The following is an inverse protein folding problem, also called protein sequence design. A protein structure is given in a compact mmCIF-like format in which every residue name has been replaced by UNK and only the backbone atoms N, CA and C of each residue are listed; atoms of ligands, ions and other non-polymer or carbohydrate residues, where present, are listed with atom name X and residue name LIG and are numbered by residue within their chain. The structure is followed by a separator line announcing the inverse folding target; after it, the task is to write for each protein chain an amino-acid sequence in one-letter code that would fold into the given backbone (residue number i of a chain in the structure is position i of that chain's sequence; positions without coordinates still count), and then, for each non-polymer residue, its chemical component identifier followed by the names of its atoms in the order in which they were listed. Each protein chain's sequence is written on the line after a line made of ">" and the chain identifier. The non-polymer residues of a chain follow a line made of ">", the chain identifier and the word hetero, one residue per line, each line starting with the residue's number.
data_IF_317041627608
#
_entry.id   IF_317041627608
#
_cell.length_a   1.000
_cell.length_b   1.000
_cell.length_c   1.000
_cell.angle_alpha   90.00
_cell.angle_beta   90.00
_cell.angle_gamma   90.00
#
_symmetry.space_group_name_H-M   'P 1'
#
loop_
_entity.id
_entity.type
_entity.pdbx_description
1 polymer ?
#
# COMPACT_ATOMS: atom_id res chain seq x y z
N UNK A 1 -3.77 -0.23 -7.36
CA UNK A 1 -2.42 -0.01 -7.41
C UNK A 1 -2.17 1.80 -7.87
N UNK A 2 -2.57 2.22 -8.12
CA UNK A 2 -2.52 3.72 -8.89
C UNK A 2 -2.49 4.82 -7.15
N UNK A 3 -3.75 4.97 -6.55
CA UNK A 3 -4.18 4.84 -5.55
C UNK A 3 -3.31 4.99 -4.74
N UNK A 4 -3.09 3.77 -4.44
CA UNK A 4 -1.88 3.06 -3.00
C UNK A 4 -0.62 3.99 -3.08
N UNK A 5 0.25 4.33 -4.50
CA UNK A 5 0.92 4.80 -5.21
C UNK A 5 0.95 6.52 -4.88
N UNK A 6 -0.21 6.75 -5.48
CA UNK A 6 -0.75 8.38 -4.85
C UNK A 6 -0.53 8.61 -3.65
N UNK A 7 -0.91 7.94 -2.86
CA UNK A 7 -1.23 8.20 -1.12
C UNK A 7 0.38 7.52 -0.51
N UNK A 8 1.13 7.58 -1.32
CA UNK A 8 2.98 7.71 -0.45
C UNK A 8 3.49 8.27 -1.34
N UNK A 9 2.87 9.12 -2.33
CA UNK A 9 3.86 10.13 -2.88
C UNK A 9 4.64 9.47 -3.75
N UNK A 10 4.23 8.61 -4.58
CA UNK A 10 5.17 8.15 -5.53
C UNK A 10 4.48 7.84 -6.63
N UNK A 11 3.23 8.59 -7.22
CA UNK A 11 3.22 8.27 -8.73
C UNK A 11 4.07 7.71 -9.89
N UNK A 12 5.52 7.76 -9.37
CA UNK A 12 6.19 7.48 -10.86
C UNK A 12 6.63 6.24 -10.37
N UNK A 13 5.97 5.45 -9.76
CA UNK A 13 6.33 3.76 -9.27
C UNK A 13 4.92 3.43 -9.95
N UNK A 14 4.51 3.96 -10.96
CA UNK A 14 3.50 3.29 -11.50
C UNK A 14 3.81 2.06 -12.50
N UNK A 15 3.35 0.91 -13.06
CA UNK A 15 4.14 -0.22 -13.97
C UNK A 15 3.84 0.21 -15.13
N UNK A 16 4.58 0.58 -15.49
CA UNK A 16 4.84 0.90 -17.55
C UNK A 16 4.04 0.04 -18.02
N UNK A 17 3.09 0.06 -18.95
CA UNK A 17 2.61 -0.69 -20.03
C UNK A 17 2.06 -2.12 -19.13
N UNK A 18 2.37 -3.14 -19.81
CA UNK A 18 2.10 -4.85 -19.03
C UNK A 18 3.57 -5.43 -18.40
N UNK A 19 4.67 -4.73 -17.63
CA UNK A 19 5.35 -5.40 -16.89
C UNK A 19 4.80 -6.05 -15.90
N UNK A 20 5.27 -7.50 -15.91
CA UNK A 20 4.73 -7.89 -14.30
C UNK A 20 5.47 -7.57 -13.31
N UNK A 21 5.00 -8.01 -12.28
CA UNK A 21 4.94 -7.93 -10.59
C UNK A 21 6.37 -7.71 -10.47
N UNK A 22 7.10 -8.55 -10.70
CA UNK A 22 8.67 -8.50 -10.48
C UNK A 22 9.58 -7.72 -11.46
N UNK A 23 9.48 -7.88 -13.04
CA UNK A 23 9.96 -6.57 -13.41
C UNK A 23 9.80 -5.21 -12.76
N UNK A 24 8.66 -4.83 -12.58
CA UNK A 24 7.94 -3.72 -12.13
C UNK A 24 8.57 -3.25 -10.61
N UNK A 25 8.97 -4.35 -9.93
CA UNK A 25 8.94 -4.35 -8.29
C UNK A 25 10.76 -4.02 -8.43
N UNK A 26 11.62 -4.35 -9.42
CA UNK A 26 13.39 -4.60 -10.08
C UNK A 26 13.53 -3.16 -10.47
N UNK A 27 13.06 -2.56 -11.08
CA UNK A 27 12.44 -0.86 -11.22
C UNK A 27 12.66 -0.17 -10.66
N UNK A 28 12.12 0.36 -9.44
CA UNK A 28 12.11 0.45 -8.23
C UNK A 28 13.12 1.19 -7.73
N UNK A 29 14.07 2.27 -7.87
CA UNK A 29 14.77 2.83 -7.09
C UNK A 29 14.42 3.23 -5.57
N UNK A 30 15.14 2.70 -4.65
CA UNK A 30 13.89 3.20 -3.29
C UNK A 30 15.62 3.52 -2.64
N UNK A 31 16.11 5.17 -2.04
CA UNK A 31 16.92 5.03 -1.24
C UNK A 31 17.04 3.89 -0.35
N UNK A 32 18.53 3.39 0.39
CA UNK A 32 18.78 2.05 1.16
C UNK A 32 18.32 2.71 2.66
N UNK A 33 17.67 4.23 2.89
CA UNK A 33 16.93 4.22 4.36
C UNK A 33 15.83 4.21 4.38
N UNK A 34 15.05 3.85 2.80
CA UNK A 34 13.35 3.88 2.86
C UNK A 34 13.23 2.26 2.46
N UNK A 35 13.95 1.80 1.89
CA UNK A 35 13.86 0.73 1.15
C UNK A 35 13.31 -0.54 2.69
N UNK A 36 13.67 -0.76 3.25
CA UNK A 36 13.17 -1.79 4.34
C UNK A 36 11.51 -1.16 4.69
N UNK A 37 11.23 0.31 5.03
CA UNK A 37 9.78 0.32 4.81
C UNK A 37 8.85 0.22 3.71
N UNK A 38 9.27 0.60 2.52
CA UNK A 38 8.56 0.17 1.05
C UNK A 38 8.53 -1.23 1.11
N UNK A 39 8.91 -2.25 1.62
CA UNK A 39 9.38 -3.63 1.22
C UNK A 39 8.23 -3.71 2.37
N UNK A 40 8.13 -3.25 3.38
CA UNK A 40 7.27 -3.61 4.48
C UNK A 40 5.45 -3.13 3.57
N UNK A 41 5.39 -2.25 3.75
CA UNK A 41 4.29 -1.39 3.03
C UNK A 41 3.99 -2.51 1.59
N UNK A 42 4.44 -2.73 0.81
CA UNK A 42 4.38 -3.65 -0.57
C UNK A 42 3.96 -4.92 0.13
N UNK A 43 4.96 -5.79 1.38
CA UNK A 43 4.12 -7.08 1.57
C UNK A 43 2.95 -6.36 2.17
N UNK A 44 2.52 -5.85 3.10
CA UNK A 44 0.95 -5.47 3.81
C UNK A 44 0.36 -5.53 2.21
N UNK A 45 0.67 -4.50 1.56
CA UNK A 45 -0.25 -4.45 0.30
C UNK A 45 -0.63 -6.12 -0.45
N UNK A 46 0.22 -6.64 -0.79
CA UNK A 46 0.30 -8.25 -1.08
C UNK A 46 -0.31 -8.75 -0.28
N UNK A 47 -0.47 -8.98 0.75
CA UNK A 47 -1.34 -9.82 2.20
C UNK A 47 -2.38 -9.42 2.00
N UNK A 48 -3.10 -7.92 1.92
CA UNK A 48 -4.23 -7.19 1.67
C UNK A 48 -4.96 -7.92 0.99
N UNK A 49 -4.29 -8.20 -0.47
CA UNK A 49 -4.67 -8.57 -1.87
C UNK A 49 -5.25 -9.91 -1.72
N UNK A 50 -4.27 -10.73 -1.52
CA UNK A 50 -4.20 -12.06 -1.01
C UNK A 50 -5.33 -12.59 0.12
N UNK A 51 -5.33 -12.04 1.13
CA UNK A 51 -6.14 -12.01 2.14
C UNK A 51 -8.11 -11.55 1.32
N UNK A 52 -8.43 -10.72 0.44
CA UNK A 52 -9.24 -10.20 0.01
C UNK A 52 -9.88 -11.34 -1.30
N UNK A 53 -8.62 -11.97 -1.89
CA UNK A 53 -9.01 -12.65 -2.64
C UNK A 53 -9.53 -14.44 -2.25
N UNK A 54 -8.90 -14.58 -0.95
CA UNK A 54 -9.63 -15.58 -0.22
C UNK A 54 -11.30 -15.56 0.18
N UNK A 55 -11.07 -14.13 0.44
CA UNK A 55 -12.59 -14.12 1.15
C UNK A 55 -13.75 -14.02 0.05
N UNK A 56 -12.88 -13.73 -1.14
CA UNK A 56 -13.95 -13.64 -2.17
C UNK A 56 -14.02 -15.28 -2.73
N UNK A 57 -12.97 -15.64 -2.68
CA UNK A 57 -13.36 -17.51 -2.66
C UNK A 57 -14.09 -18.40 -1.77
N UNK A 58 -13.64 -17.73 -0.54
CA UNK A 58 -14.18 -19.17 0.31
C UNK A 58 -15.54 -18.50 0.89
N UNK A 59 -15.58 -17.22 1.57
CA UNK A 59 -16.71 -16.63 2.01
C UNK A 59 -17.91 -15.53 0.85
N UNK A 60 -17.70 -16.12 -0.14
CA UNK A 60 -18.50 -15.65 -1.23
C UNK A 60 -18.47 -14.04 -1.16
N UNK A 61 -17.75 -13.42 -0.92
CA UNK A 61 -17.80 -12.21 -0.74
C UNK A 61 -16.92 -11.34 -2.20
N UNK A 62 -17.80 -10.11 -2.79
CA UNK A 62 -17.87 -9.74 -3.94
C UNK A 62 -16.33 -8.97 -3.89
N UNK A 63 -15.56 -9.22 -4.75
CA UNK A 63 -14.37 -8.13 -5.29
C UNK A 63 -14.46 -6.67 -5.25
N UNK A 64 -13.37 -6.59 -4.34
CA UNK A 64 -13.86 -4.97 -4.04
C UNK A 64 -12.32 -4.16 -3.76
N UNK A 65 -11.91 -3.49 -4.61
CA UNK A 65 -10.50 -2.33 -4.42
C UNK A 65 -10.79 -2.07 -2.66
N UNK A 66 -11.90 -1.28 -2.79
CA UNK A 66 -12.15 -0.37 -1.55
C UNK A 66 -11.68 -1.15 0.06
N UNK A 67 -12.25 -2.46 -0.06
CA UNK A 67 -12.17 -3.65 0.87
C UNK A 67 -10.41 -3.48 1.28
N UNK A 68 -9.94 -4.10 0.55
CA UNK A 68 -8.55 -3.85 0.11
C UNK A 68 -7.59 -2.81 0.60
N UNK A 69 -7.67 -1.75 0.08
CA UNK A 69 -7.65 -0.26 0.80
C UNK A 69 -8.14 0.27 1.96
N UNK A 70 -8.86 0.00 2.75
CA UNK A 70 -9.16 0.06 4.07
C UNK A 70 -8.87 -0.99 4.56
N UNK A 71 -8.43 -1.91 4.42
CA UNK A 71 -7.46 -2.78 5.15
C UNK A 71 -6.10 -2.19 5.46
N UNK A 72 -5.81 -1.97 4.41
CA UNK A 72 -3.91 -1.37 4.42
C UNK A 72 -3.47 -0.61 5.23
N UNK A 73 -4.96 0.84 4.33
CA UNK A 73 -4.74 1.74 6.02
C UNK A 73 -4.94 1.70 7.47
N UNK A 74 -6.00 0.76 7.75
CA UNK A 74 -6.04 0.18 8.89
C UNK A 74 -5.02 -0.28 9.54
N UNK A 75 -4.51 -0.96 8.88
CA UNK A 75 -3.37 -1.75 9.45
C UNK A 75 -1.60 -0.83 9.60
N UNK A 76 -2.15 -0.36 8.66
CA UNK A 76 -0.77 0.71 8.60
C UNK A 76 -1.08 1.66 9.68
N UNK A 77 -2.09 2.16 10.03
CA UNK A 77 -2.31 3.21 12.10
C UNK A 77 -1.84 2.28 12.97
N UNK A 78 -2.46 0.80 12.75
CA UNK A 78 -2.14 -0.11 13.86
C UNK A 78 -0.30 -0.02 14.00
N UNK A 79 0.76 -0.31 13.05
CA UNK A 79 1.11 -0.60 12.87
C UNK A 79 2.33 0.51 13.55
N UNK A 80 1.66 1.65 13.19
CA UNK A 80 2.08 3.05 13.61
C UNK A 80 1.97 3.46 15.29
N UNK A 81 1.08 2.45 15.68
CA UNK A 81 0.52 2.60 17.35
C UNK A 81 1.92 2.06 17.85
N UNK A 82 2.05 0.87 17.18
CA UNK A 82 3.59 0.07 17.46
C UNK A 82 4.77 0.22 17.05
N UNK A 83 5.18 1.35 16.43
CA UNK A 83 6.40 1.77 16.77
C UNK A 83 7.21 0.74 15.02
N UNK A 84 6.29 -0.20 14.63
CA UNK A 84 7.26 -1.17 13.83
C UNK A 84 7.13 0.00 12.58
N UNK A 85 6.88 0.91 12.08
CA UNK A 85 6.77 2.06 10.89
C UNK A 85 7.01 3.02 11.51
N UNK A 86 7.94 3.33 10.90
CA UNK A 86 8.60 4.91 11.15
C UNK A 86 7.99 6.02 10.45
N UNK A 87 6.94 7.22 10.74
CA UNK A 87 6.11 8.23 10.80
C UNK A 87 5.98 8.58 9.04
N UNK A 88 7.07 8.50 8.45
CA UNK A 88 6.93 9.38 7.29
C UNK A 88 6.42 8.29 5.73
N UNK A 89 6.31 6.97 5.69
CA UNK A 89 6.02 6.94 4.87
C UNK A 89 4.83 6.89 3.99
N UNK A 90 3.94 6.54 4.76
CA UNK A 90 2.08 6.31 5.22
C UNK A 90 1.32 7.98 5.22
N UNK A 91 2.15 8.15 6.02
CA UNK A 91 1.00 9.90 6.61
C UNK A 91 1.65 10.86 5.65
N UNK A 92 2.84 10.91 4.79
CA UNK A 92 2.81 11.85 4.22
C UNK A 92 2.64 12.19 2.99
N UNK A 93 1.75 11.28 1.86
CA UNK A 93 0.73 11.35 1.26
C UNK A 93 -0.56 11.25 1.62
N UNK A 94 -0.90 11.43 2.77
CA UNK A 94 -2.40 11.22 3.13
C UNK A 94 -2.46 13.43 3.61
N UNK A 95 -1.42 13.50 3.83
CA UNK A 95 -1.04 15.32 4.48
C UNK A 95 -1.53 16.08 2.64
N UNK A 96 -0.65 15.72 2.03
CA UNK A 96 -0.71 16.20 0.34
C UNK A 96 -2.17 16.07 0.00
N UNK A 97 -3.31 14.80 0.32
CA UNK A 97 -3.99 15.04 -0.20
C UNK A 97 -5.53 15.31 0.40
N UNK A 98 -5.11 16.22 1.24
CA UNK A 98 -6.17 16.50 2.01
C UNK A 98 -7.36 15.67 2.93
N UNK A 99 -7.42 14.64 2.85
CA UNK A 99 -7.83 13.95 3.83
C UNK A 99 -7.92 13.48 4.93
N UNK A 100 -6.65 14.36 5.73
CA UNK A 100 -6.98 14.58 7.47
C UNK A 100 -8.42 15.50 8.09
N UNK A 101 -9.04 15.83 7.16
CA UNK A 101 -10.26 16.11 8.05
C UNK A 101 -11.57 15.61 8.23
N UNK A 102 -11.35 14.51 7.77
CA UNK A 102 -12.73 13.30 8.25
C UNK A 102 -12.23 11.98 8.71
N UNK A 103 -11.60 12.20 10.13
CA UNK A 103 -11.45 11.00 11.20
C UNK A 103 -11.44 11.97 12.48
#
# INVERSE_FOLDING_TARGET
>A
MGAILTLWGRPDWMPVGDSNIREWWGSISVPHEVQKDFGTAVTLVFWSIWRHQNDVVFSGTSPSCWCILNHVLQEAVRWEQTHLCTRNFVLSGLRTSGLLVVV
#
